data_IF_122923519919
#
_entry.id   IF_122923519919
#
_cell.length_a   1.000
_cell.length_b   1.000
_cell.length_c   1.000
_cell.angle_alpha   90.00
_cell.angle_beta   90.00
_cell.angle_gamma   90.00
#
_symmetry.space_group_name_H-M   'P 1'
#
loop_
_entity.id
_entity.type
_entity.pdbx_description
1 polymer ?
#
# COMPACT_ATOMS: atom_id res chain seq x y z
N UNK A 1 -44.25 51.34 -50.30
CA UNK A 1 -43.09 51.98 -49.73
C UNK A 1 -43.60 51.42 -48.61
N UNK A 2 -42.43 50.62 -48.39
CA UNK A 2 -42.70 49.22 -47.20
C UNK A 2 -42.32 50.18 -45.74
N UNK A 3 -43.24 50.98 -44.75
CA UNK A 3 -43.01 50.99 -43.37
C UNK A 3 -42.15 49.68 -42.64
N UNK A 4 -40.57 50.21 -42.93
CA UNK A 4 -39.79 49.66 -42.01
C UNK A 4 -40.50 49.97 -40.41
N UNK A 5 -40.46 48.86 -39.80
CA UNK A 5 -41.25 48.79 -38.70
C UNK A 5 -39.65 49.60 -37.60
N UNK A 6 -39.22 50.55 -37.06
CA UNK A 6 -38.20 50.97 -36.62
C UNK A 6 -38.36 49.99 -35.05
N UNK A 7 -37.49 48.97 -35.11
CA UNK A 7 -37.47 48.29 -33.77
C UNK A 7 -36.22 49.83 -32.97
N UNK A 8 -37.03 49.68 -31.64
CA UNK A 8 -36.64 50.71 -30.86
C UNK A 8 -34.95 50.33 -30.71
N UNK A 9 -33.97 51.15 -31.05
CA UNK A 9 -32.70 51.56 -30.59
C UNK A 9 -32.16 52.02 -29.54
N UNK A 10 -31.50 51.80 -28.77
CA UNK A 10 -30.97 52.80 -27.50
C UNK A 10 -30.06 53.15 -27.58
N UNK A 11 -29.29 53.73 -27.14
CA UNK A 11 -28.17 54.15 -27.24
C UNK A 11 -27.96 53.45 -25.61
N UNK A 12 -26.07 53.23 -25.36
CA UNK A 12 -25.51 53.00 -24.62
C UNK A 12 -25.75 53.64 -23.56
N UNK A 13 -25.82 54.80 -23.45
CA UNK A 13 -26.48 56.10 -22.19
C UNK A 13 -28.18 55.62 -21.76
N UNK A 14 -28.87 55.58 -23.01
CA UNK A 14 -30.40 55.14 -22.30
C UNK A 14 -30.49 53.74 -22.07
N UNK A 15 -29.81 52.91 -22.41
CA UNK A 15 -29.88 51.59 -22.47
C UNK A 15 -29.90 51.38 -20.78
N UNK A 16 -28.39 52.05 -20.70
CA UNK A 16 -27.61 52.12 -18.95
C UNK A 16 -28.67 52.84 -18.08
N UNK A 17 -29.67 53.74 -18.54
CA UNK A 17 -30.24 54.45 -18.11
C UNK A 17 -32.14 53.40 -17.47
N UNK A 18 -32.10 52.97 -18.66
CA UNK A 18 -33.21 51.85 -18.83
C UNK A 18 -32.83 50.78 -17.94
N UNK A 19 -31.92 50.53 -17.51
CA UNK A 19 -31.79 49.11 -17.04
C UNK A 19 -31.20 49.04 -15.69
N UNK A 20 -30.88 50.46 -15.35
CA UNK A 20 -29.77 50.75 -13.98
C UNK A 20 -28.41 49.92 -14.15
N UNK A 21 -28.16 49.54 -14.84
CA UNK A 21 -26.81 48.64 -15.29
C UNK A 21 -25.62 49.91 -15.70
N UNK A 22 -24.86 50.36 -15.09
CA UNK A 22 -23.75 51.44 -15.17
C UNK A 22 -22.60 50.83 -16.61
N UNK A 23 -22.95 52.15 -17.75
CA UNK A 23 -22.42 51.78 -19.03
C UNK A 23 -20.97 51.52 -18.96
N UNK A 24 -20.34 50.85 -18.22
CA UNK A 24 -18.82 50.53 -17.90
C UNK A 24 -19.17 48.59 -17.66
N UNK A 25 -20.37 48.25 -17.29
CA UNK A 25 -20.92 47.41 -16.39
C UNK A 25 -21.40 46.64 -17.63
N UNK A 26 -21.77 47.24 -18.79
CA UNK A 26 -22.42 46.73 -19.75
C UNK A 26 -21.50 46.46 -20.55
N UNK A 27 -20.29 47.35 -20.98
CA UNK A 27 -19.05 47.28 -21.85
C UNK A 27 -18.45 45.76 -21.76
N UNK A 28 -18.41 45.33 -20.22
CA UNK A 28 -17.94 44.14 -19.78
C UNK A 28 -18.72 43.12 -19.82
N UNK A 29 -19.40 43.10 -19.91
CA UNK A 29 -20.73 42.45 -19.88
C UNK A 29 -20.50 41.12 -21.31
N UNK A 30 -20.36 42.80 -22.26
CA UNK A 30 -20.34 41.90 -23.65
C UNK A 30 -19.12 41.52 -24.25
N UNK A 31 -18.02 42.03 -23.16
CA UNK A 31 -16.80 41.37 -23.40
C UNK A 31 -16.70 39.62 -22.46
N UNK A 32 -17.12 39.58 -21.60
CA UNK A 32 -17.30 38.29 -20.76
C UNK A 32 -18.24 37.46 -21.31
N UNK A 33 -19.44 37.96 -22.00
CA UNK A 33 -20.63 36.80 -22.35
C UNK A 33 -20.37 36.69 -24.13
N UNK A 34 -19.75 37.65 -24.97
CA UNK A 34 -18.85 37.25 -26.29
C UNK A 34 -20.04 36.84 -27.27
N UNK A 35 -19.74 35.94 -27.95
CA UNK A 35 -21.07 35.02 -28.82
C UNK A 35 -22.36 35.35 -27.66
N UNK A 36 -22.69 34.67 -26.88
CA UNK A 36 -24.22 35.13 -26.25
C UNK A 36 -24.86 36.21 -25.79
N UNK A 37 -23.56 37.60 -25.96
CA UNK A 37 -24.46 38.74 -25.92
C UNK A 37 -23.72 39.57 -27.07
N UNK A 38 -23.99 39.71 -27.96
CA UNK A 38 -23.22 40.55 -29.31
C UNK A 38 -24.37 41.65 -28.84
N UNK A 39 -23.36 42.95 -29.39
CA UNK A 39 -24.14 44.08 -29.06
C UNK A 39 -23.76 44.93 -30.52
N UNK A 40 -24.53 45.01 -31.46
CA UNK A 40 -24.35 45.71 -32.41
C UNK A 40 -23.94 47.37 -32.36
N UNK A 41 -23.59 47.33 -33.83
CA UNK A 41 -22.53 48.88 -34.03
C UNK A 41 -22.98 49.50 -35.16
N UNK A 42 -23.49 50.94 -34.88
CA UNK A 42 -23.67 51.37 -36.21
C UNK A 42 -22.61 51.82 -36.89
N UNK A 43 -23.10 52.79 -38.31
CA UNK A 43 -21.70 52.83 -38.92
C UNK A 43 -20.36 53.79 -38.43
N UNK A 44 -21.15 54.18 -37.62
CA UNK A 44 -19.85 55.59 -36.27
C UNK A 44 -19.14 55.14 -35.20
N UNK A 45 -19.16 53.03 -35.45
CA UNK A 45 -18.92 52.36 -34.76
C UNK A 45 -19.42 52.29 -32.66
N UNK A 46 -20.50 53.35 -32.79
CA UNK A 46 -21.01 53.14 -31.34
C UNK A 46 -22.40 52.05 -30.95
N UNK A 47 -22.27 51.35 -30.20
CA UNK A 47 -23.29 50.73 -29.93
C UNK A 47 -24.62 51.12 -29.84
N UNK A 48 -25.44 50.36 -30.34
CA UNK A 48 -26.62 50.16 -29.98
C UNK A 48 -27.74 48.94 -29.64
N UNK A 49 -28.90 48.90 -28.28
CA UNK A 49 -28.93 47.78 -28.01
C UNK A 49 -30.77 47.52 -28.35
N UNK A 50 -31.13 46.54 -28.23
CA UNK A 50 -33.04 46.71 -28.84
C UNK A 50 -33.42 46.24 -27.95
N UNK A 51 -34.77 45.93 -28.10
CA UNK A 51 -35.54 45.00 -26.69
C UNK A 51 -35.28 44.14 -26.75
N UNK A 52 -34.51 43.14 -27.54
CA UNK A 52 -33.86 41.88 -27.15
C UNK A 52 -32.87 41.86 -26.05
N UNK A 53 -32.21 43.07 -25.94
CA UNK A 53 -30.89 43.51 -25.45
C UNK A 53 -31.25 43.52 -24.33
N UNK A 54 -32.60 43.99 -23.61
CA UNK A 54 -33.08 44.71 -22.32
C UNK A 54 -33.77 43.21 -21.79
N UNK A 55 -34.47 42.47 -22.33
CA UNK A 55 -34.49 40.94 -21.94
C UNK A 55 -33.52 40.05 -21.52
N UNK A 56 -32.66 40.49 -22.46
CA UNK A 56 -30.89 39.22 -21.93
C UNK A 56 -30.77 40.00 -20.65
N UNK A 57 -30.20 41.41 -20.47
CA UNK A 57 -29.64 42.15 -19.38
C UNK A 57 -30.84 41.75 -17.92
N UNK A 58 -32.16 41.75 -18.50
CA UNK A 58 -32.61 41.11 -16.87
C UNK A 58 -32.84 40.11 -16.81
N UNK A 59 -32.64 38.55 -17.60
CA UNK A 59 -32.03 37.73 -17.21
C UNK A 59 -30.59 37.62 -16.90
N UNK A 60 -29.98 38.07 -17.35
CA UNK A 60 -28.25 38.14 -16.68
C UNK A 60 -28.20 38.47 -15.11
N UNK A 61 -28.70 39.56 -14.91
CA UNK A 61 -29.33 39.87 -13.56
C UNK A 61 -30.14 39.20 -12.61
N UNK A 62 -31.16 38.70 -13.48
CA UNK A 62 -31.95 37.61 -12.41
C UNK A 62 -30.91 36.34 -11.61
N UNK A 63 -30.23 36.31 -12.95
CA UNK A 63 -29.13 34.63 -12.67
C UNK A 63 -27.78 35.52 -11.83
N UNK A 64 -27.41 36.58 -11.53
CA UNK A 64 -26.46 37.48 -11.02
C UNK A 64 -26.51 37.71 -9.59
N UNK A 65 -28.13 38.04 -9.45
CA UNK A 65 -28.41 37.59 -8.21
C UNK A 65 -29.46 36.75 -7.44
N UNK A 66 -29.37 35.52 -8.23
CA UNK A 66 -30.19 34.83 -7.84
C UNK A 66 -28.85 33.46 -6.87
N UNK A 67 -29.52 32.94 -5.36
CA UNK A 67 -29.12 32.39 -4.75
C UNK A 67 -27.62 31.78 -4.82
N UNK A 68 -27.74 30.92 -6.24
CA UNK A 68 -26.77 30.34 -6.96
C UNK A 68 -25.48 31.38 -7.68
N UNK A 69 -25.34 32.56 -7.59
CA UNK A 69 -24.97 33.50 -7.68
C UNK A 69 -24.07 33.32 -9.26
N UNK A 70 -24.59 32.83 -10.05
CA UNK A 70 -24.12 32.00 -11.56
C UNK A 70 -22.75 33.23 -11.42
N UNK A 71 -21.71 32.50 -12.26
CA UNK A 71 -20.68 32.64 -12.96
C UNK A 71 -20.73 33.30 -14.28
N UNK A 72 -19.95 34.21 -15.31
CA UNK A 72 -20.62 34.81 -16.27
C UNK A 72 -20.05 33.45 -17.23
N UNK A 73 -19.07 32.48 -17.06
CA UNK A 73 -19.25 31.09 -17.98
C UNK A 73 -20.78 30.74 -17.80
N UNK A 74 -21.48 30.29 -16.78
CA UNK A 74 -22.62 29.31 -16.50
C UNK A 74 -23.74 30.48 -17.34
N UNK A 75 -24.03 31.58 -17.18
CA UNK A 75 -24.52 32.74 -17.84
C UNK A 75 -24.55 32.62 -19.64
N UNK A 76 -23.18 32.64 -19.56
CA UNK A 76 -22.82 32.53 -20.95
C UNK A 76 -23.27 31.25 -21.69
N UNK A 77 -23.37 29.85 -21.30
CA UNK A 77 -23.83 28.59 -21.90
C UNK A 77 -25.09 28.31 -21.70
N UNK A 78 -25.92 29.37 -20.66
CA UNK A 78 -27.16 29.59 -20.56
C UNK A 78 -27.28 30.28 -21.85
N UNK A 79 -27.45 31.55 -22.19
CA UNK A 79 -27.64 32.15 -23.48
C UNK A 79 -27.15 31.35 -24.53
N UNK A 80 -26.37 30.65 -25.00
CA UNK A 80 -26.08 30.18 -26.18
C UNK A 80 -27.03 29.06 -26.47
N UNK A 81 -27.16 28.21 -25.62
CA UNK A 81 -28.02 27.03 -25.03
C UNK A 81 -29.51 27.81 -25.81
N UNK A 82 -29.93 28.92 -24.88
CA UNK A 82 -31.42 29.67 -25.27
C UNK A 82 -31.31 29.97 -27.10
N UNK A 83 -29.94 30.49 -27.28
CA UNK A 83 -30.12 31.19 -28.88
C UNK A 83 -30.25 30.02 -29.59
N UNK A 84 -29.56 29.24 -29.76
CA UNK A 84 -29.70 27.67 -30.05
C UNK A 84 -31.25 27.04 -29.58
N UNK A 85 -32.23 27.33 -29.40
CA UNK A 85 -33.55 26.71 -28.60
C UNK A 85 -34.55 27.69 -29.18
N UNK A 86 -33.72 28.63 -30.32
CA UNK A 86 -35.09 29.79 -30.58
C UNK A 86 -36.01 28.82 -31.86
N UNK A 87 -37.33 29.28 -32.01
CA UNK A 87 -38.52 28.69 -32.31
C UNK A 87 -38.15 27.87 -33.51
N UNK A 88 -38.47 27.03 -34.02
CA UNK A 88 -38.42 26.41 -35.09
C UNK A 88 -40.09 26.64 -36.17
N UNK A 89 -38.95 28.20 -36.32
CA UNK A 89 -40.32 29.21 -37.84
C UNK A 89 -40.02 28.66 -38.73
N UNK A 90 -41.15 27.56 -39.40
CA UNK A 90 -40.94 26.84 -40.61
C UNK A 90 -40.79 27.65 -41.69
N UNK A 91 -39.40 27.43 -42.37
CA UNK A 91 -39.55 27.98 -44.01
C UNK A 91 -40.63 27.96 -44.33
N UNK A 92 -41.16 29.31 -44.74
CA UNK A 92 -42.16 29.42 -45.83
C UNK A 92 -41.56 30.30 -46.66
N UNK A 93 -40.87 30.15 -47.49
CA UNK A 93 -40.79 30.82 -48.87
C UNK A 93 -42.19 31.10 -49.60
N UNK A 94 -41.91 32.73 -49.83
CA UNK A 94 -43.13 33.16 -50.90
C UNK A 94 -43.46 32.45 -51.84
N UNK A 95 -44.75 32.43 -52.44
CA UNK A 95 -45.09 32.62 -53.54
C UNK A 95 -45.79 33.86 -54.17
N UNK A 96 -45.01 34.34 -55.48
CA UNK A 96 -45.71 35.47 -55.81
C UNK A 96 -47.11 35.10 -56.78
N UNK A 97 -47.66 36.12 -56.70
CA UNK A 97 -49.16 36.31 -57.34
C UNK A 97 -50.27 36.97 -57.44
N UNK A 98 -50.25 38.45 -57.59
CA UNK A 98 -50.90 39.15 -58.38
C UNK A 98 -52.80 39.08 -57.87
N UNK A 99 -53.23 40.21 -57.71
CA UNK A 99 -54.41 40.96 -58.02
C UNK A 99 -55.80 41.39 -57.06
N UNK A 100 -56.40 41.74 -56.41
CA UNK A 100 -57.86 42.36 -56.61
C UNK A 100 -58.55 42.12 -55.60
N UNK A 101 -59.05 43.33 -54.87
CA UNK A 101 -60.40 44.18 -55.12
C UNK A 101 -60.44 44.59 -53.58
N UNK A 102 -60.93 45.99 -52.93
CA UNK A 102 -61.93 46.54 -52.46
C UNK A 102 -62.20 46.54 -51.43
N UNK A 103 -62.19 46.87 -50.33
CA UNK A 103 -62.83 47.99 -49.43
C UNK A 103 -63.69 47.29 -48.73
N UNK A 104 -63.45 47.63 -47.17
CA UNK A 104 -64.22 48.13 -46.03
C UNK A 104 -63.39 48.52 -44.52
N UNK A 105 -63.94 50.02 -44.22
CA UNK A 105 -63.92 50.30 -42.98
C UNK A 105 -64.08 49.32 -42.38
N UNK A 106 -63.10 49.42 -40.84
CA UNK A 106 -64.30 49.61 -39.51
C UNK A 106 -63.28 49.88 -38.59
N UNK A 107 -62.82 51.26 -37.99
CA UNK A 107 -62.40 51.35 -36.39
C UNK A 107 -63.13 50.41 -35.07
N UNK A 108 -61.91 50.42 -34.51
CA UNK A 108 -62.15 50.06 -32.76
C UNK A 108 -61.79 49.43 -32.00
N UNK A 109 -60.60 49.72 -31.41
CA UNK A 109 -60.27 48.87 -29.91
C UNK A 109 -59.02 48.83 -30.00
N UNK A 110 -58.44 50.00 -29.97
CA UNK A 110 -57.03 50.02 -28.47
C UNK A 110 -57.20 49.32 -27.41
N UNK A 111 -57.29 48.72 -27.00
CA UNK A 111 -56.74 48.57 -25.25
C UNK A 111 -56.32 47.02 -24.91
N UNK A 112 -56.93 45.89 -25.69
CA UNK A 112 -56.52 44.54 -25.19
C UNK A 112 -55.18 43.77 -25.91
N UNK A 113 -54.22 44.46 -26.45
CA UNK A 113 -52.77 43.96 -26.95
C UNK A 113 -51.64 43.89 -26.34
N UNK A 114 -51.91 44.90 -25.14
CA UNK A 114 -50.39 44.69 -24.14
C UNK A 114 -50.77 43.75 -22.97
N UNK A 115 -51.74 43.05 -22.74
CA UNK A 115 -51.76 42.57 -21.76
C UNK A 115 -51.75 40.82 -22.19
N UNK A 116 -52.08 40.45 -23.56
CA UNK A 116 -51.24 39.19 -24.15
C UNK A 116 -49.75 39.31 -23.94
N UNK A 117 -49.06 39.96 -24.57
CA UNK A 117 -47.89 39.97 -24.61
C UNK A 117 -47.12 39.67 -23.67
N UNK A 118 -47.26 40.38 -22.24
CA UNK A 118 -46.61 40.17 -20.31
C UNK A 118 -46.93 38.81 -20.45
N UNK A 119 -48.30 38.23 -20.73
CA UNK A 119 -48.40 36.67 -20.36
C UNK A 119 -47.91 35.46 -20.92
N UNK A 120 -47.58 35.89 -22.55
CA UNK A 120 -46.40 35.12 -23.08
C UNK A 120 -45.10 34.93 -22.66
N UNK A 121 -44.93 36.03 -22.60
CA UNK A 121 -42.93 36.80 -22.11
C UNK A 121 -43.29 35.85 -20.42
N UNK A 122 -43.97 36.07 -19.67
CA UNK A 122 -43.99 35.04 -18.61
C UNK A 122 -43.83 34.09 -18.25
N UNK A 123 -44.86 33.14 -19.17
CA UNK A 123 -45.11 31.78 -19.36
C UNK A 123 -43.39 31.28 -20.39
N UNK A 124 -42.70 32.30 -20.82
CA UNK A 124 -41.31 31.76 -21.57
C UNK A 124 -40.43 31.78 -20.60
N UNK A 125 -40.29 32.97 -19.56
CA UNK A 125 -39.57 32.80 -18.00
C UNK A 125 -40.07 31.87 -17.03
N UNK A 126 -41.06 31.29 -17.28
CA UNK A 126 -41.17 30.17 -16.26
C UNK A 126 -41.38 28.52 -16.98
N UNK A 127 -40.82 28.74 -18.33
CA UNK A 127 -40.58 27.62 -19.41
C UNK A 127 -38.87 27.28 -18.95
N UNK A 128 -38.45 28.53 -19.21
CA UNK A 128 -36.95 28.56 -18.69
C UNK A 128 -36.59 28.27 -17.19
N UNK A 129 -37.06 28.98 -16.59
CA UNK A 129 -37.20 28.70 -15.08
C UNK A 129 -37.08 27.03 -15.06
N UNK A 130 -37.90 26.10 -15.35
CA UNK A 130 -38.20 24.68 -15.60
C UNK A 130 -36.93 24.10 -16.26
N UNK A 131 -36.72 24.51 -17.14
CA UNK A 131 -35.08 24.04 -18.33
C UNK A 131 -34.21 24.19 -17.68
N UNK A 132 -34.00 25.48 -16.73
CA UNK A 132 -32.74 25.88 -15.89
C UNK A 132 -32.85 24.46 -14.79
N UNK A 133 -33.66 24.28 -13.94
CA UNK A 133 -33.58 23.64 -13.04
C UNK A 133 -33.67 22.33 -13.10
N UNK A 134 -34.27 21.76 -14.78
CA UNK A 134 -34.03 20.45 -15.34
C UNK A 134 -32.03 20.57 -15.40
N UNK A 135 -31.79 21.48 -16.14
CA UNK A 135 -30.42 21.53 -16.36
C UNK A 135 -29.50 21.28 -15.14
N UNK A 136 -29.45 22.40 -13.87
CA UNK A 136 -28.98 21.95 -12.85
C UNK A 136 -29.32 20.75 -12.09
N UNK A 137 -30.06 19.55 -12.05
CA UNK A 137 -30.64 18.60 -11.44
C UNK A 137 -29.52 17.85 -12.77
N UNK A 138 -29.44 18.19 -13.44
CA UNK A 138 -29.07 17.33 -14.64
C UNK A 138 -27.16 16.91 -14.28
N UNK A 139 -27.07 18.20 -13.88
CA UNK A 139 -26.28 18.42 -13.56
C UNK A 139 -25.26 18.06 -12.26
N UNK A 140 -25.97 18.09 -11.44
CA UNK A 140 -25.98 17.32 -10.11
C UNK A 140 -25.66 16.32 -10.16
N UNK A 141 -27.07 15.87 -10.79
CA UNK A 141 -27.08 14.07 -11.48
C UNK A 141 -25.49 13.38 -11.88
N UNK A 142 -25.02 14.18 -12.83
CA UNK A 142 -23.69 13.84 -13.80
C UNK A 142 -22.45 14.29 -12.64
N UNK A 143 -22.52 14.99 -11.99
CA UNK A 143 -21.30 15.65 -10.68
C UNK A 143 -21.86 14.08 -9.61
N UNK A 144 -22.68 13.89 -9.25
CA UNK A 144 -23.33 12.60 -8.24
C UNK A 144 -22.57 11.21 -8.53
N UNK A 145 -22.84 10.41 -10.10
CA UNK A 145 -22.71 9.58 -10.52
C UNK A 145 -20.99 9.93 -11.06
N UNK A 146 -20.46 10.83 -11.73
CA UNK A 146 -19.00 10.91 -11.44
C UNK A 146 -18.39 10.28 -10.39
N UNK A 147 -18.31 11.53 -9.13
CA UNK A 147 -18.09 11.18 -7.66
C UNK A 147 -18.02 9.47 -7.46
N UNK A 148 -19.48 8.78 -7.38
CA UNK A 148 -19.87 7.05 -7.17
C UNK A 148 -18.67 6.46 -8.18
N UNK A 149 -18.50 6.45 -9.28
CA UNK A 149 -17.76 6.08 -10.26
C UNK A 149 -16.09 6.20 -9.70
N UNK A 150 -15.81 7.07 -9.82
CA UNK A 150 -14.32 8.20 -9.41
C UNK A 150 -14.00 7.47 -7.77
N UNK A 151 -15.42 7.15 -7.07
CA UNK A 151 -14.84 6.49 -5.70
C UNK A 151 -14.86 5.07 -5.68
N UNK A 152 -15.89 4.13 -6.66
CA UNK A 152 -15.48 3.00 -6.77
C UNK A 152 -14.60 2.53 -7.45
N UNK A 153 -13.41 3.01 -8.46
CA UNK A 153 -12.50 2.69 -9.25
C UNK A 153 -11.48 3.30 -8.16
N UNK A 154 -11.40 3.62 -7.16
CA UNK A 154 -10.64 4.18 -6.39
C UNK A 154 -10.49 3.27 -5.04
N UNK A 155 -11.75 2.84 -4.59
CA UNK A 155 -11.95 1.67 -3.99
C UNK A 155 -11.43 0.18 -4.16
N UNK A 156 -11.44 0.49 -5.51
CA UNK A 156 -11.14 -0.97 -6.27
C UNK A 156 -9.90 -1.33 -6.50
N UNK A 157 -8.97 0.00 -6.77
CA UNK A 157 -7.58 0.13 -6.87
C UNK A 157 -6.83 -0.18 -5.39
N UNK A 158 -7.51 0.74 -4.29
CA UNK A 158 -7.14 0.10 -2.93
C UNK A 158 -7.27 -1.12 -2.57
N UNK A 159 -8.21 -2.09 -2.84
CA UNK A 159 -8.26 -3.42 -2.78
C UNK A 159 -7.29 -4.54 -3.33
N UNK A 160 -7.57 -4.30 -4.32
CA UNK A 160 -5.68 -4.63 -5.44
C UNK A 160 -4.52 -4.60 -4.71
N UNK A 161 -4.31 -3.53 -4.59
CA UNK A 161 -3.04 -2.94 -3.72
C UNK A 161 -3.10 -3.81 -2.16
N UNK A 162 -4.04 -3.62 -1.71
CA UNK A 162 -4.04 -4.68 0.08
C UNK A 162 -3.83 -5.93 -0.47
N UNK A 163 -4.97 -6.59 -1.33
CA UNK A 163 -4.07 -7.82 -1.98
C UNK A 163 -2.94 -8.56 -2.29
N UNK A 164 -2.59 -7.58 -3.14
CA UNK A 164 -1.18 -7.52 -3.56
C UNK A 164 -0.27 -7.49 -2.68
N UNK A 165 -0.20 -6.49 -1.73
CA UNK A 165 0.61 -6.63 -0.63
C UNK A 165 0.03 -7.64 0.52
N UNK A 166 -0.92 -8.20 0.77
CA UNK A 166 -1.01 -8.89 1.52
C UNK A 166 -0.43 -10.42 1.19
N UNK A 167 -0.53 -11.02 -0.19
CA UNK A 167 -0.13 -11.77 -0.57
C UNK A 167 1.84 -11.81 -0.93
N UNK A 168 1.83 -10.62 -1.21
CA UNK A 168 3.94 -10.24 -0.55
C UNK A 168 4.37 -10.68 0.24
N UNK A 169 3.57 -10.40 1.47
CA UNK A 169 3.91 -10.25 3.00
C UNK A 169 3.85 -11.68 3.59
N UNK A 170 2.85 -12.50 3.14
CA UNK A 170 2.25 -13.80 3.40
C UNK A 170 3.87 -15.27 2.62
N UNK A 171 4.16 -14.42 1.50
CA UNK A 171 5.26 -14.83 1.16
C UNK A 171 6.41 -14.69 1.83
N UNK A 172 6.37 -13.35 2.48
CA UNK A 172 7.47 -13.51 3.15
C UNK A 172 7.61 -13.66 4.11
N UNK A 173 6.47 -14.21 5.17
CA UNK A 173 6.42 -14.66 6.28
C UNK A 173 7.09 -15.89 6.11
N UNK A 174 6.36 -16.93 5.01
CA UNK A 174 6.70 -18.22 4.85
C UNK A 174 8.09 -18.65 4.45
N UNK A 175 8.79 -17.73 3.59
CA UNK A 175 10.11 -17.77 3.61
C UNK A 175 11.02 -17.39 4.90
N UNK A 176 10.60 -16.40 5.71
CA UNK A 176 11.58 -16.43 7.05
C UNK A 176 10.81 -17.87 7.89
N UNK A 177 9.96 -18.41 8.02
CA UNK A 177 9.57 -19.45 8.60
C UNK A 177 10.29 -20.72 8.06
N UNK A 178 10.69 -21.00 6.62
CA UNK A 178 11.15 -21.89 6.27
C UNK A 178 12.74 -21.74 6.18
N UNK A 179 13.24 -20.29 6.56
CA UNK A 179 14.95 -20.54 6.82
C UNK A 179 15.03 -20.26 8.27
N UNK A 180 13.94 -19.81 8.71
CA UNK A 180 13.59 -20.25 10.49
C UNK A 180 14.03 -21.96 10.77
N UNK A 181 13.20 -22.44 10.09
CA UNK A 181 13.33 -24.18 10.55
C UNK A 181 14.45 -24.49 9.82
N UNK A 182 15.02 -24.40 8.50
CA UNK A 182 15.84 -24.63 8.35
C UNK A 182 17.29 -24.32 8.90
N UNK A 183 17.17 -23.05 9.97
CA UNK A 183 18.51 -22.79 10.52
C UNK A 183 18.62 -23.60 12.14
N UNK A 184 17.04 -23.99 12.26
CA UNK A 184 16.97 -24.88 13.79
C UNK A 184 17.67 -26.50 13.12
N UNK A 185 16.87 -26.83 12.44
CA UNK A 185 17.55 -27.91 11.83
C UNK A 185 19.12 -28.17 11.91
N UNK A 186 19.66 -27.36 11.42
CA UNK A 186 20.98 -27.51 10.83
C UNK A 186 21.96 -26.71 12.42
N UNK A 187 21.65 -26.18 13.62
CA UNK A 187 22.18 -26.19 14.49
C UNK A 187 21.64 -27.45 15.47
N UNK A 188 20.71 -28.11 15.52
CA UNK A 188 20.02 -29.50 16.60
C UNK A 188 20.89 -30.53 15.64
N UNK A 189 21.54 -30.49 14.12
CA UNK A 189 22.24 -31.63 13.09
C UNK A 189 23.48 -31.25 14.08
N UNK A 190 23.84 -29.73 13.99
CA UNK A 190 25.61 -29.68 14.72
C UNK A 190 26.02 -29.89 16.28
N UNK A 191 24.20 -29.91 16.95
CA UNK A 191 24.31 -30.51 18.18
C UNK A 191 24.50 -31.82 18.57
N UNK A 192 23.85 -32.16 17.53
CA UNK A 192 23.35 -34.12 17.27
C UNK A 192 25.34 -34.67 16.91
N UNK A 193 26.03 -33.97 16.41
CA UNK A 193 27.16 -34.39 15.61
C UNK A 193 28.34 -34.38 16.71
N UNK A 194 28.18 -32.97 17.87
CA UNK A 194 28.89 -32.94 18.83
C UNK A 194 29.06 -33.96 20.17
N UNK A 195 27.76 -34.16 20.21
CA UNK A 195 27.15 -34.91 20.82
C UNK A 195 27.81 -36.38 20.73
N UNK A 196 27.69 -36.55 19.18
CA UNK A 196 28.23 -38.22 18.93
C UNK A 196 29.55 -38.46 19.09
N UNK A 197 30.09 -36.98 18.89
CA UNK A 197 31.77 -36.80 18.83
C UNK A 197 32.35 -36.90 20.33
N UNK A 198 31.66 -35.90 21.05
CA UNK A 198 31.77 -36.42 22.53
C UNK A 198 31.51 -37.78 23.32
N UNK A 199 30.78 -38.14 22.45
CA UNK A 199 30.59 -39.58 23.18
C UNK A 199 31.57 -40.81 22.60
N UNK A 200 31.78 -40.70 21.36
CA UNK A 200 32.80 -41.47 21.21
C UNK A 200 34.01 -41.08 21.89
N UNK A 201 34.97 -39.46 22.02
CA UNK A 201 35.53 -39.60 22.77
C UNK A 201 35.89 -40.12 24.02
N UNK A 202 34.42 -39.71 24.75
CA UNK A 202 34.29 -40.39 26.44
C UNK A 202 34.79 -42.03 26.10
N UNK A 203 33.44 -43.08 25.33
CA UNK A 203 33.93 -43.93 24.91
C UNK A 203 35.74 -44.28 24.45
N UNK A 204 36.00 -43.67 23.70
CA UNK A 204 37.67 -44.44 23.70
C UNK A 204 38.49 -43.77 25.13
N UNK A 205 38.44 -42.68 25.93
CA UNK A 205 38.80 -42.59 27.00
C UNK A 205 38.72 -43.54 28.19
N UNK A 206 37.62 -44.31 27.99
CA UNK A 206 37.10 -45.20 29.31
C UNK A 206 37.75 -46.21 28.53
N UNK A 207 38.10 -46.76 27.55
CA UNK A 207 38.82 -48.09 26.30
C UNK A 207 40.41 -48.07 27.21
N UNK A 208 40.79 -47.09 26.63
CA UNK A 208 42.06 -46.66 26.77
C UNK A 208 42.08 -46.83 28.41
N UNK A 209 41.35 -45.90 29.80
CA UNK A 209 41.82 -46.33 31.07
C UNK A 209 41.69 -47.59 31.35
N UNK A 210 40.84 -48.40 31.05
CA UNK A 210 40.27 -49.66 31.05
C UNK A 210 41.63 -50.87 30.65
N UNK A 211 42.09 -50.68 29.64
CA UNK A 211 43.17 -50.74 29.30
C UNK A 211 44.59 -50.65 29.66
N UNK A 212 44.91 -49.07 30.28
CA UNK A 212 46.23 -49.10 31.03
C UNK A 212 46.24 -49.68 32.59
N UNK A 213 44.34 -49.61 32.96
CA UNK A 213 44.05 -50.12 34.57
C UNK A 213 44.71 -51.53 34.36
N UNK A 214 44.27 -52.21 32.96
CA UNK A 214 44.56 -54.07 33.05
C UNK A 214 46.23 -54.44 32.86
N UNK A 215 46.50 -54.09 31.86
CA UNK A 215 48.04 -53.69 32.14
C UNK A 215 49.07 -53.26 33.00
N UNK A 216 48.76 -52.32 33.85
CA UNK A 216 49.07 -52.32 35.30
C UNK A 216 48.62 -52.87 36.08
N UNK A 217 47.62 -53.79 36.66
CA UNK A 217 47.49 -54.64 37.11
C UNK A 217 48.14 -56.41 36.97
N UNK A 218 48.53 -56.38 35.51
CA UNK A 218 49.31 -57.58 35.06
C UNK A 218 50.25 -57.26 35.35
N UNK A 219 51.06 -56.15 34.99
CA UNK A 219 52.52 -55.86 35.13
C UNK A 219 52.76 -56.19 37.26
N UNK A 220 51.85 -55.58 38.08
CA UNK A 220 51.94 -55.49 39.25
C UNK A 220 51.25 -56.83 39.57
N UNK A 221 50.85 -58.26 39.31
CA UNK A 221 50.71 -59.80 39.43
C UNK A 221 51.88 -60.37 39.53
N UNK A 222 52.51 -59.60 37.90
CA UNK A 222 54.23 -60.07 37.63
C UNK A 222 55.35 -60.16 38.43
N UNK A 223 55.13 -58.76 38.48
CA UNK A 223 56.52 -58.25 39.53
C UNK A 223 56.25 -58.81 40.84
N UNK A 224 54.91 -58.79 42.03
CA UNK A 224 54.70 -59.90 42.74
C UNK A 224 54.92 -61.13 42.90
N UNK A 225 54.64 -61.81 41.62
CA UNK A 225 55.14 -63.24 41.89
C UNK A 225 56.50 -63.41 41.68
N UNK A 226 57.49 -62.62 40.58
CA UNK A 226 58.93 -62.60 40.71
C UNK A 226 59.13 -62.40 42.06
N UNK A 227 58.78 -61.92 42.81
CA UNK A 227 59.69 -60.93 44.24
C UNK A 227 58.84 -62.21 44.92
N UNK A 228 58.27 -62.83 44.90
CA UNK A 228 57.62 -64.33 45.57
C UNK A 228 58.48 -65.41 45.17
N UNK A 229 59.01 -65.50 44.31
CA UNK A 229 59.65 -66.39 43.91
C UNK A 229 61.57 -66.08 44.21
N UNK A 230 61.60 -64.98 43.88
CA UNK A 230 62.94 -64.59 44.49
C UNK A 230 63.51 -64.86 45.98
N UNK A 231 62.22 -64.63 46.59
CA UNK A 231 61.82 -64.54 48.02
C UNK A 231 62.00 -66.91 48.23
N UNK A 232 61.59 -66.97 47.68
CA UNK A 232 61.33 -68.43 48.27
C UNK A 232 62.57 -69.02 47.63
N UNK A 233 63.65 -68.62 46.59
CA UNK A 233 64.94 -69.02 46.00
C UNK A 233 65.62 -69.05 47.27
N UNK A 234 65.65 -67.58 47.40
CA UNK A 234 66.91 -66.82 48.67
C UNK A 234 66.81 -67.67 49.80
N UNK A 235 65.58 -68.06 50.41
CA UNK A 235 64.94 -68.72 51.48
C UNK A 235 66.09 -70.21 51.21
N UNK A 236 65.70 -71.21 50.12
CA UNK A 236 65.95 -72.17 49.58
C UNK A 236 67.67 -72.31 49.75
N UNK A 237 68.24 -71.10 49.24
CA UNK A 237 69.75 -71.28 49.23
C UNK A 237 70.31 -71.24 50.91
N UNK A 238 69.59 -70.33 51.75
CA UNK A 238 69.77 -69.95 52.97
C UNK A 238 69.49 -71.29 53.86
N UNK A 239 68.49 -72.42 53.31
CA UNK A 239 68.29 -73.36 54.47
C UNK A 239 69.64 -74.64 53.90
N UNK A 240 69.69 -74.45 52.44
CA UNK A 240 71.04 -75.12 51.74
C UNK A 240 72.73 -74.89 52.62
N UNK A 241 72.76 -73.83 52.94
CA UNK A 241 73.72 -73.05 54.07
C UNK A 241 74.11 -74.13 55.17
N UNK A 242 72.76 -73.69 55.73
CA UNK A 242 72.37 -74.06 57.37
C UNK A 242 72.44 -75.57 57.24
N UNK A 243 71.86 -76.25 56.49
CA UNK A 243 71.92 -77.92 56.15
C UNK A 243 73.74 -78.16 56.22
N UNK A 244 74.13 -77.45 55.39
CA UNK A 244 75.72 -77.80 54.90
C UNK A 244 76.27 -77.56 56.28
N UNK A 245 76.21 -76.48 57.10
CA UNK A 245 76.99 -76.33 58.25
C UNK A 245 76.39 -77.25 59.23
N UNK A 246 75.48 -77.52 59.50
CA UNK A 246 75.39 -78.56 60.16
C UNK A 246 75.49 -80.03 60.01
N UNK A 247 75.41 -79.99 58.87
CA UNK A 247 76.58 -81.55 58.54
C UNK A 247 77.78 -81.25 58.82
N UNK A 248 78.40 -80.48 58.89
CA UNK A 248 80.07 -79.93 58.77
C UNK A 248 80.15 -79.71 60.30
N UNK A 249 79.11 -79.17 61.73
CA UNK A 249 79.57 -79.40 62.58
C UNK A 249 79.14 -81.04 63.21
N UNK A 250 78.24 -81.77 62.78
CA UNK A 250 78.13 -83.24 62.40
C UNK A 250 78.88 -83.79 62.60
N UNK A 251 79.84 -83.72 61.47
CA UNK A 251 81.26 -84.83 61.43
C UNK A 251 82.75 -83.97 62.05
N UNK A 252 82.89 -82.54 62.15
CA UNK A 252 83.46 -81.95 62.78
C UNK A 252 83.01 -82.63 64.71
N UNK A 253 82.26 -82.73 65.19
CA UNK A 253 81.85 -83.33 66.68
C UNK A 253 82.24 -84.85 66.44
N UNK A 254 82.11 -85.30 65.03
CA UNK A 254 82.31 -87.14 65.46
C UNK A 254 83.79 -86.95 64.90
N UNK A 255 84.68 -86.14 64.38
CA UNK A 255 86.20 -86.26 63.80
C UNK A 255 86.66 -86.11 65.74
N UNK A 256 85.83 -84.92 66.19
CA UNK A 256 86.58 -85.03 67.99
C UNK A 256 86.34 -86.12 68.90
N UNK A 257 84.82 -86.30 68.57
CA UNK A 257 84.63 -87.24 69.68
C UNK A 257 85.90 -88.91 69.13
N UNK A 258 86.73 -88.69 67.35
CA UNK A 258 87.49 -89.82 67.27
C UNK A 258 89.05 -89.07 67.79
N UNK A 259 89.20 -88.22 68.14
CA UNK A 259 90.74 -87.59 68.67
C UNK A 259 90.25 -87.75 70.04
N UNK A 260 89.22 -87.56 70.66
CA UNK A 260 89.20 -87.90 72.13
C UNK A 260 89.34 -89.46 72.53
N UNK A 261 88.85 -90.74 71.22
CA UNK A 261 89.08 -91.94 71.84
C UNK A 261 90.82 -92.18 71.75
N UNK A 262 91.56 -91.60 70.91
CA UNK A 262 93.00 -92.03 70.60
C UNK A 262 93.90 -91.37 72.09
N UNK A 263 93.47 -90.05 72.80
CA UNK A 263 93.82 -89.02 73.57
C UNK A 263 94.11 -90.36 75.27
N UNK A 264 93.54 -91.61 75.46
CA UNK A 264 93.03 -92.58 76.54
C UNK A 264 94.81 -93.33 76.57
N UNK A 265 95.66 -93.12 75.65
CA UNK A 265 96.94 -93.97 75.69
C UNK A 265 98.16 -93.22 75.58
N UNK A 266 99.22 -92.51 76.24
CA UNK A 266 100.32 -91.59 76.11
C UNK A 266 100.36 -90.78 77.22
N UNK A 267 100.80 -91.21 78.73
CA UNK A 267 101.47 -90.53 79.48
C UNK A 267 101.42 -89.24 80.18
N UNK A 268 101.40 -89.15 81.88
CA UNK A 268 102.00 -90.10 82.76
C UNK A 268 102.61 -89.01 83.41
N UNK A 269 102.50 -88.47 84.60
CA UNK A 269 102.89 -88.14 85.95
C UNK A 269 102.65 -88.35 87.15
#
# INVERSE_FOLDING_TARGET
>A
MNETMFEKAYTIKEFSDATGVPQNTLRNWEEKLGEAFVVPRDPHENRYYTERHLELIRLIQKWRDSEYELSFTQIKQMLLHMNMAGPKNEMYSAPSGEEGGSNSLVSLSQQNSQSLQLQEVQQLVVNMEERMQQFFGHLDQVLQTHAETTHAFVRQEIETLKSSQSSRDENLIQKIESKFHDKIQEEHREFLSSINSMKDEFRSQVETTTETNKRHLDDLMANTKSEFQQQLEDNMKNWAVISREDLEREENARKKKKKGFFGLFGGGE
#
